data_IF_280583192072
#
_entry.id   IF_280583192072
#
_cell.length_a   1.000
_cell.length_b   1.000
_cell.length_c   1.000
_cell.angle_alpha   90.00
_cell.angle_beta   90.00
_cell.angle_gamma   90.00
#
_symmetry.space_group_name_H-M   'P 1'
#
loop_
_entity.id
_entity.type
_entity.pdbx_description
1 polymer ?
#
# COMPACT_ATOMS: atom_id res chain seq x y z
N UNK A 1 17.46 5.38 -4.21
CA UNK A 1 16.95 4.48 -3.69
C UNK A 1 15.65 4.60 -4.95
N UNK A 2 16.27 3.07 -5.07
CA UNK A 2 15.18 2.02 -6.29
C UNK A 2 13.57 2.75 -6.54
N UNK A 3 13.88 3.39 -7.42
CA UNK A 3 11.91 3.84 -7.38
C UNK A 3 11.36 2.45 -7.42
N UNK A 4 10.30 2.41 -6.76
CA UNK A 4 9.33 1.50 -6.62
C UNK A 4 8.59 2.40 -6.77
N UNK A 5 7.99 2.89 -8.25
CA UNK A 5 6.90 3.17 -8.77
C UNK A 5 5.79 1.65 -9.38
N UNK A 6 4.85 1.27 -8.53
CA UNK A 6 4.43 0.27 -8.90
C UNK A 6 3.28 0.53 -9.18
N UNK A 7 2.67 0.33 -10.80
CA UNK A 7 1.23 0.07 -11.42
C UNK A 7 0.54 -0.45 -10.81
N UNK A 8 -0.59 -0.32 -10.36
CA UNK A 8 -1.42 -1.34 -9.71
C UNK A 8 -2.83 -0.66 -10.09
N UNK A 9 -3.54 -1.74 -10.70
CA UNK A 9 -5.10 -1.33 -11.03
C UNK A 9 -5.95 -0.61 -10.30
N UNK A 10 -6.80 0.51 -10.30
CA UNK A 10 -7.56 0.80 -8.87
C UNK A 10 -8.64 0.28 -8.42
N UNK A 11 -8.82 -0.91 -9.77
CA UNK A 11 -10.10 -1.49 -9.81
C UNK A 11 -9.80 -3.06 -8.18
N UNK A 12 -8.31 -2.58 -8.12
CA UNK A 12 -7.69 -3.86 -7.09
C UNK A 12 -8.22 -3.34 -5.88
N UNK A 13 -8.83 -4.13 -4.95
CA UNK A 13 -8.12 -3.75 -2.88
C UNK A 13 -6.98 -3.47 -3.01
N UNK A 14 -7.00 -2.90 -1.70
CA UNK A 14 -6.27 -3.20 -0.71
C UNK A 14 -5.22 -4.07 -0.39
N UNK A 15 -6.35 -5.35 0.09
CA UNK A 15 -6.15 -6.38 0.09
C UNK A 15 -4.67 -7.18 -0.99
N UNK A 16 -4.99 -6.82 -2.38
CA UNK A 16 -4.21 -7.65 -3.42
C UNK A 16 -3.30 -6.77 -3.27
N UNK A 17 -2.38 -5.93 -2.97
CA UNK A 17 -1.77 -5.27 -2.86
C UNK A 17 -0.87 -5.79 -1.52
N UNK A 18 -1.50 -6.27 -0.27
CA UNK A 18 -0.59 -6.28 0.56
C UNK A 18 -0.37 -7.97 -0.12
N UNK A 19 -1.13 -8.93 -0.69
CA UNK A 19 -0.73 -9.96 -1.17
C UNK A 19 0.71 -10.03 -2.09
N UNK A 20 0.47 -8.88 -2.77
CA UNK A 20 1.63 -8.53 -4.09
C UNK A 20 2.83 -8.27 -2.93
N UNK A 21 2.79 -7.39 -1.96
CA UNK A 21 3.54 -6.83 -1.07
C UNK A 21 4.35 -8.23 -0.55
N UNK A 22 3.52 -9.29 -0.12
CA UNK A 22 4.18 -10.68 0.93
C UNK A 22 4.96 -10.99 0.06
N UNK A 23 4.63 -11.64 -0.90
CA UNK A 23 5.01 -11.95 -2.51
C UNK A 23 6.13 -11.62 -3.21
N UNK A 24 5.98 -10.64 -2.85
CA UNK A 24 7.79 -9.47 -3.73
C UNK A 24 8.70 -9.45 -2.66
N UNK A 25 8.76 -9.48 -0.95
CA UNK A 25 9.41 -9.64 -0.26
C UNK A 25 9.18 -11.31 0.14
N UNK A 26 8.77 -12.13 -0.67
CA UNK A 26 8.99 -13.75 -0.01
C UNK A 26 9.03 -13.97 1.80
N UNK A 27 8.09 -13.08 2.45
CA UNK A 27 7.90 -13.14 3.64
C UNK A 27 6.53 -13.45 4.24
N UNK A 28 6.24 -14.25 5.07
CA UNK A 28 5.04 -14.15 5.96
C UNK A 28 4.80 -13.42 6.75
N UNK A 29 5.62 -12.31 7.04
CA UNK A 29 5.90 -11.72 8.38
C UNK A 29 4.31 -10.78 8.39
N UNK A 30 4.11 -9.90 8.95
CA UNK A 30 2.67 -9.25 9.18
C UNK A 30 3.45 -7.65 8.86
N UNK A 31 3.18 -7.37 7.52
CA UNK A 31 3.15 -6.24 6.36
C UNK A 31 2.36 -4.88 7.14
N UNK A 32 2.74 -3.90 7.79
CA UNK A 32 1.90 -3.40 8.13
C UNK A 32 2.13 -2.02 6.66
N UNK A 33 0.66 -2.00 6.49
CA UNK A 33 0.60 -0.65 5.38
C UNK A 33 0.47 0.57 5.47
N UNK A 34 0.73 1.25 5.35
CA UNK A 34 0.29 3.14 5.90
C UNK A 34 0.15 3.96 4.54
N UNK A 35 -0.85 4.61 4.29
CA UNK A 35 -1.29 5.58 3.15
C UNK A 35 -0.64 6.62 3.89
N UNK A 36 0.61 7.72 2.69
CA UNK A 36 1.28 8.65 3.51
C UNK A 36 2.09 8.82 5.00
N UNK A 37 2.50 7.35 5.27
CA UNK A 37 3.06 7.12 6.22
C UNK A 37 1.84 7.24 7.39
N UNK A 38 0.67 7.60 7.42
CA UNK A 38 -0.26 8.11 8.54
C UNK A 38 -1.21 7.39 8.91
N UNK A 39 -1.84 7.00 7.61
CA UNK A 39 -2.98 6.05 7.07
C UNK A 39 -3.03 5.09 7.23
N UNK A 40 -4.09 4.11 8.51
CA UNK A 40 -3.91 3.02 7.96
C UNK A 40 -5.40 2.53 7.31
N UNK A 41 -5.56 2.05 5.72
CA UNK A 41 -6.81 2.05 5.19
C UNK A 41 -6.95 0.42 5.53
N UNK A 42 -8.31 0.16 5.17
CA UNK A 42 -9.00 -1.00 5.02
C UNK A 42 -8.28 -1.94 4.13
N UNK A 43 -8.44 -3.11 4.24
CA UNK A 43 -8.05 -4.34 3.37
C UNK A 43 -9.30 -3.90 1.86
N UNK A 44 -10.47 -4.19 2.55
CA UNK A 44 -11.38 -3.81 1.42
C UNK A 44 -11.98 -2.74 0.69
N UNK A 45 -10.88 -1.59 1.18
CA UNK A 45 -11.47 -0.12 0.22
C UNK A 45 -10.67 -0.56 -0.84
N UNK A 46 -11.04 0.17 -1.91
CA UNK A 46 -10.16 -0.14 -3.46
C UNK A 46 -9.17 1.13 -3.31
N UNK A 47 -8.24 0.83 -4.59
CA UNK A 47 -7.28 1.29 -4.33
C UNK A 47 -7.17 2.70 -5.10
N UNK A 48 -8.45 2.62 -6.65
CA UNK A 48 -8.95 4.32 -6.84
C UNK A 48 -9.61 5.19 -5.20
N UNK A 49 -10.48 4.64 -5.01
CA UNK A 49 -10.92 5.24 -3.56
C UNK A 49 -9.92 5.83 -2.88
N UNK A 50 -8.93 5.00 -2.57
CA UNK A 50 -8.03 5.91 -1.54
C UNK A 50 -6.58 6.40 -2.62
N UNK A 51 -6.62 6.35 -3.57
CA UNK A 51 -5.88 7.45 -4.59
C UNK A 51 -6.62 8.78 -4.76
N UNK A 52 -8.08 8.89 -4.77
CA UNK A 52 -8.93 9.83 -5.08
C UNK A 52 -8.53 10.58 -3.75
N UNK A 53 -8.84 10.35 -2.70
CA UNK A 53 -8.70 10.68 -1.37
C UNK A 53 -7.16 11.27 -0.61
N UNK A 54 -6.47 10.31 -1.02
CA UNK A 54 -5.19 10.50 -0.56
C UNK A 54 -3.86 10.66 -1.50
N UNK A 55 -3.94 10.88 -2.56
CA UNK A 55 -3.31 11.03 -4.24
C UNK A 55 -2.39 11.97 -3.42
N UNK A 56 -0.89 12.50 -3.81
CA UNK A 56 0.24 13.62 -3.33
C UNK A 56 0.64 13.62 -4.80
N UNK A 57 -0.02 14.37 -5.60
CA UNK A 57 1.42 14.81 -6.72
C UNK A 57 1.02 13.97 -7.88
N UNK A 58 0.10 13.18 -8.24
CA UNK A 58 -1.05 12.34 -8.98
C UNK A 58 -0.34 11.20 -8.87
N UNK A 59 -0.17 11.05 -7.23
CA UNK A 59 0.79 9.35 -6.90
C UNK A 59 -0.17 9.10 -5.75
N UNK A 60 -0.43 7.84 -5.30
CA UNK A 60 -0.26 7.60 -4.49
C UNK A 60 0.63 6.67 -3.47
N UNK A 61 1.22 7.62 -2.50
CA UNK A 61 2.27 7.13 -1.52
C UNK A 61 2.15 6.11 -0.32
N UNK A 62 2.04 5.20 -0.58
CA UNK A 62 2.56 3.68 0.48
C UNK A 62 3.51 3.41 1.27
N UNK A 63 3.62 4.20 2.01
CA UNK A 63 4.74 3.29 3.27
C UNK A 63 4.30 2.48 3.55
N UNK A 64 5.27 0.94 3.82
CA UNK A 64 5.33 -0.14 4.75
C UNK A 64 6.39 -0.09 5.78
N UNK A 65 5.88 -1.15 6.65
CA UNK A 65 6.66 -1.53 7.83
C UNK A 65 6.52 -3.15 8.45
N UNK A 66 7.62 -3.91 8.39
CA UNK A 66 7.43 -4.80 9.31
C UNK A 66 7.66 -5.28 10.36
N UNK A 67 7.91 -4.11 11.18
CA UNK A 67 7.63 -4.34 12.30
C UNK A 67 6.39 -2.69 12.70
N UNK A 68 5.59 -3.03 13.54
CA UNK A 68 4.94 -1.87 14.07
C UNK A 68 5.46 -0.36 14.43
N UNK A 69 5.53 -0.09 13.62
CA UNK A 69 6.03 1.62 13.96
C UNK A 69 5.66 2.51 14.93
N UNK A 70 5.15 1.86 16.18
CA UNK A 70 4.78 2.90 17.33
C UNK A 70 5.39 5.05 16.90
#
# INVERSE_FOLDING_TARGET
MKKNKVLINGNETFSSLLIFLKRIFNKNDNIYLYINNNIKPNLDDYIYDLYDLYQISGSLNISYSFTPAY
#
